data_IF_399665007901
#
_entry.id   IF_399665007901
#
_cell.length_a   1.000
_cell.length_b   1.000
_cell.length_c   1.000
_cell.angle_alpha   90.00
_cell.angle_beta   90.00
_cell.angle_gamma   90.00
#
_symmetry.space_group_name_H-M   'P 1'
#
loop_
_entity.id
_entity.type
_entity.pdbx_description
1 polymer ?
#
# COMPACT_ATOMS: atom_id res chain seq x y z
N UNK A 1 -6.30 -8.05 12.65
CA UNK A 1 -6.77 -8.33 10.82
C UNK A 1 -5.34 -8.14 10.01
N UNK A 2 -5.53 -6.90 9.83
CA UNK A 2 -4.36 -6.24 8.66
C UNK A 2 -2.83 -6.76 9.16
N UNK A 3 -2.60 -6.00 10.20
CA UNK A 3 -1.29 -6.09 10.69
C UNK A 3 -0.98 -7.48 10.29
N UNK A 4 -1.63 -8.59 10.71
CA UNK A 4 -1.42 -10.03 11.11
C UNK A 4 -1.07 -10.19 9.32
N UNK A 5 -1.65 -10.16 8.35
CA UNK A 5 -1.84 -10.11 6.97
C UNK A 5 -0.11 -9.87 6.68
N UNK A 6 -0.08 -8.23 7.33
CA UNK A 6 1.41 -7.49 6.73
C UNK A 6 2.56 -7.82 7.34
N UNK A 7 2.36 -8.66 8.04
CA UNK A 7 3.71 -8.91 9.78
C UNK A 7 3.93 -10.48 8.56
N UNK A 8 3.08 -11.27 7.82
CA UNK A 8 3.51 -12.16 7.15
C UNK A 8 4.18 -12.20 6.51
N UNK A 9 4.25 -10.58 5.21
CA UNK A 9 4.86 -10.82 3.92
C UNK A 9 6.01 -9.56 4.12
N UNK A 10 6.65 -9.78 5.45
CA UNK A 10 7.70 -8.29 5.37
C UNK A 10 8.80 -8.69 4.59
N UNK A 11 9.24 -7.23 4.65
CA UNK A 11 10.40 -7.46 3.61
C UNK A 11 11.20 -6.65 4.18
N UNK A 12 12.88 -6.82 3.83
CA UNK A 12 13.48 -5.97 4.27
C UNK A 12 14.02 -4.61 3.40
N UNK A 13 13.54 -4.31 2.42
CA UNK A 13 13.98 -3.18 1.77
C UNK A 13 12.80 -2.33 0.94
N UNK A 14 12.39 -1.37 0.85
CA UNK A 14 11.84 -1.01 0.39
C UNK A 14 11.11 -1.20 -1.24
N UNK A 15 9.94 -2.08 -1.61
CA UNK A 15 9.49 -2.40 -3.02
C UNK A 15 9.52 -0.98 -3.95
N UNK A 16 9.76 -0.15 -3.47
CA UNK A 16 9.48 1.21 -4.14
C UNK A 16 11.09 1.33 -4.12
N UNK A 17 12.15 1.45 -5.42
CA UNK A 17 13.61 2.27 -5.22
C UNK A 17 13.33 3.45 -4.49
N UNK A 18 14.52 3.86 -3.85
CA UNK A 18 14.54 5.00 -3.50
C UNK A 18 13.64 5.81 -2.40
N UNK A 19 12.65 5.07 -2.25
CA UNK A 19 11.95 5.50 -1.22
C UNK A 19 12.28 5.19 0.18
N UNK A 20 12.48 6.47 0.75
CA UNK A 20 12.81 6.64 2.40
C UNK A 20 11.63 7.17 3.16
N UNK A 21 11.67 6.42 4.25
CA UNK A 21 10.80 6.67 5.44
C UNK A 21 11.32 6.19 6.74
N UNK A 22 11.48 6.77 7.57
CA UNK A 22 11.54 6.67 8.85
C UNK A 22 10.48 5.52 9.79
N UNK A 23 11.34 4.24 10.70
CA UNK A 23 10.26 3.89 11.13
C UNK A 23 9.15 2.87 10.27
N UNK A 24 9.58 3.14 9.45
CA UNK A 24 8.54 1.70 8.24
C UNK A 24 9.10 0.85 8.25
N UNK A 25 7.96 -0.12 8.14
CA UNK A 25 7.82 -1.58 7.78
C UNK A 25 7.90 -2.04 6.41
N UNK A 26 8.45 -2.52 5.77
CA UNK A 26 8.35 -3.13 4.05
C UNK A 26 7.59 -4.04 4.06
N UNK A 27 6.69 -4.13 3.43
CA UNK A 27 5.58 -5.50 3.12
C UNK A 27 6.02 -6.01 1.42
N UNK A 28 5.60 -7.05 0.90
CA UNK A 28 5.36 -7.58 -0.41
C UNK A 28 4.16 -6.66 -0.42
N UNK A 29 4.38 -6.14 -2.03
CA UNK A 29 2.86 -5.92 -2.93
C UNK A 29 2.55 -6.77 -2.92
N UNK A 30 1.41 -7.56 -1.93
CA UNK A 30 0.59 -8.68 -2.11
C UNK A 30 -0.68 -8.39 -1.71
N UNK A 31 -1.26 -7.55 -1.47
CA UNK A 31 -2.21 -6.57 -0.37
C UNK A 31 -3.51 -5.14 -1.79
N UNK A 32 -4.50 -5.38 -2.28
CA UNK A 32 -5.05 -4.74 -2.62
C UNK A 32 -6.11 -4.21 -1.74
N UNK A 33 -5.85 -3.07 -1.58
CA UNK A 33 -7.05 -1.44 -0.48
C UNK A 33 -7.71 -1.00 -1.37
N UNK A 34 -8.85 -0.66 -0.86
CA UNK A 34 -9.61 0.01 -1.48
C UNK A 34 -9.04 1.92 -0.23
N UNK A 35 -9.21 2.45 -1.20
CA UNK A 35 -8.74 4.09 -0.26
C UNK A 35 -9.89 4.87 -1.00
N UNK A 36 -10.11 5.81 -0.08
CA UNK A 36 -11.10 7.25 -0.66
C UNK A 36 -10.15 8.37 -0.29
N UNK A 37 -10.30 8.87 -1.29
CA UNK A 37 -9.09 10.53 -1.10
C UNK A 37 -10.08 11.27 -1.94
N UNK A 38 -9.45 12.65 -1.88
CA UNK A 38 -10.34 14.17 -2.47
C UNK A 38 -9.80 14.89 -3.91
N UNK A 39 -8.69 13.83 -4.36
CA UNK A 39 -8.08 14.29 -5.57
C UNK A 39 -6.78 13.97 -5.74
N UNK A 40 -6.08 14.17 -7.14
CA UNK A 40 -4.46 13.30 -7.29
C UNK A 40 -4.09 15.51 -6.81
N UNK A 41 -2.72 15.38 -6.76
CA UNK A 41 -1.63 16.19 -6.92
C UNK A 41 -0.82 16.32 -8.23
N UNK A 42 -0.60 17.35 -8.43
CA UNK A 42 0.42 17.42 -9.46
C UNK A 42 1.64 16.42 -9.44
N UNK A 43 1.93 16.32 -8.29
CA UNK A 43 3.00 15.25 -8.30
C UNK A 43 2.27 13.67 -8.38
N UNK A 44 1.30 13.75 -9.04
CA UNK A 44 0.72 12.27 -8.87
C UNK A 44 0.00 11.28 -7.54
N UNK A 45 0.18 12.26 -6.34
CA UNK A 45 -0.28 11.70 -4.97
C UNK A 45 -1.59 12.41 -4.74
N UNK A 46 -2.21 10.91 -3.75
CA UNK A 46 -3.53 11.34 -3.10
C UNK A 46 -3.51 11.96 -2.60
N UNK A 47 -4.88 12.86 -2.74
CA UNK A 47 -4.74 13.97 -1.65
C UNK A 47 -5.92 13.59 -0.80
N UNK A 48 -5.37 13.57 0.83
CA UNK A 48 -6.22 13.35 2.15
C UNK A 48 -6.67 11.93 2.25
N UNK A 49 -5.46 10.96 1.52
CA UNK A 49 -5.80 9.10 1.90
C UNK A 49 -6.61 8.66 2.79
N UNK A 50 -7.29 8.35 2.67
CA UNK A 50 -8.19 7.75 3.50
C UNK A 50 -8.31 5.69 3.56
N UNK A 51 -7.51 4.85 4.41
CA UNK A 51 -8.13 3.73 4.27
C UNK A 51 -9.55 2.98 4.57
N UNK A 52 -10.20 2.35 3.47
CA UNK A 52 -11.23 1.87 3.77
C UNK A 52 -11.12 0.11 3.81
N UNK A 53 -10.29 0.08 3.19
CA UNK A 53 -10.43 -1.65 3.64
C UNK A 53 -9.84 -2.54 2.49
N UNK A 54 -9.27 -4.16 3.23
CA UNK A 54 -9.00 -5.08 2.25
C UNK A 54 -9.57 -5.25 0.94
N UNK A 55 -9.10 -5.76 -0.17
CA UNK A 55 -10.25 -5.75 -1.15
C UNK A 55 -9.96 -7.61 -1.11
N UNK A 56 -10.55 -8.44 -1.26
CA UNK A 56 -10.60 -9.96 -1.39
C UNK A 56 -10.91 -10.30 -2.48
N UNK A 57 -11.93 -9.54 -3.14
CA UNK A 57 -12.41 -9.75 -4.48
C UNK A 57 -11.12 -9.37 -5.82
N UNK A 58 -9.61 -8.42 -5.46
CA UNK A 58 -9.21 -8.61 -6.60
C UNK A 58 -7.88 -8.95 -6.33
N UNK A 59 -6.90 -9.27 -7.58
CA UNK A 59 -5.66 -9.68 -6.95
C UNK A 59 -4.13 -8.84 -7.41
N UNK A 60 -3.59 -8.71 -6.97
CA UNK A 60 -2.43 -7.44 -7.52
C UNK A 60 -1.70 -7.69 -8.70
N UNK A 61 -1.67 -8.83 -9.41
CA UNK A 61 -1.60 -9.07 -10.79
C UNK A 61 -2.53 -8.68 -11.65
N UNK A 62 -3.56 -7.91 -11.33
CA UNK A 62 -4.35 -6.74 -11.96
C UNK A 62 -3.64 -5.76 -12.43
N UNK A 63 -2.82 -5.34 -11.59
CA UNK A 63 -2.34 -3.87 -11.47
C UNK A 63 -0.54 -4.16 -11.47
N UNK A 64 -0.28 -4.95 -12.18
CA UNK A 64 1.02 -5.09 -12.49
C UNK A 64 1.59 -4.83 -13.88
#
# INVERSE_FOLDING_TARGET
EVKRRLDAIQMDKPPIPGLKMKGAKWTRPEIVVDVEYRGWTEDHQLRHPSFKGIREDRSVDEFL
#
